data_IF_750317414378
#
_entry.id   IF_750317414378
#
_cell.length_a   1.000
_cell.length_b   1.000
_cell.length_c   1.000
_cell.angle_alpha   90.00
_cell.angle_beta   90.00
_cell.angle_gamma   90.00
#
_symmetry.space_group_name_H-M   'P 1'
#
loop_
_entity.id
_entity.type
_entity.pdbx_description
1 polymer ?
#
# COMPACT_ATOMS: atom_id res chain seq x y z
N UNK A 1 -0.24 -20.90 6.21
CA UNK A 1 0.00 -19.26 7.07
C UNK A 1 -1.29 -18.92 6.52
N UNK A 2 -1.79 -18.66 7.83
CA UNK A 2 -3.23 -17.27 8.16
C UNK A 2 -2.81 -16.23 8.28
N UNK A 3 -3.25 -15.03 7.67
CA UNK A 3 -3.30 -13.97 8.43
C UNK A 3 -5.06 -13.02 7.66
N UNK A 4 -5.67 -12.51 9.06
CA UNK A 4 -6.43 -11.58 8.49
C UNK A 4 -6.37 -10.54 8.83
N UNK A 5 -6.37 -9.64 7.49
CA UNK A 5 -5.52 -8.60 7.29
C UNK A 5 -6.81 -7.19 7.58
N UNK A 6 -8.02 -7.63 7.38
CA UNK A 6 -9.01 -6.49 7.88
C UNK A 6 -10.08 -7.64 7.81
N UNK A 7 -11.38 -7.23 8.73
CA UNK A 7 -12.61 -8.02 9.75
C UNK A 7 -13.11 -9.37 8.37
N UNK A 8 -13.09 -9.14 7.00
CA UNK A 8 -13.52 -9.75 6.39
C UNK A 8 -12.36 -10.32 5.25
N UNK A 9 -11.48 -9.72 5.10
CA UNK A 9 -10.06 -10.36 4.56
C UNK A 9 -9.35 -11.14 4.91
N UNK A 10 -8.85 -12.15 4.54
CA UNK A 10 -8.35 -13.08 5.02
C UNK A 10 -6.94 -13.84 4.12
N UNK A 11 -5.85 -13.84 4.14
CA UNK A 11 -4.46 -14.34 3.56
C UNK A 11 -4.41 -15.51 3.40
N UNK A 12 -4.15 -16.53 3.27
CA UNK A 12 -3.62 -17.97 3.36
C UNK A 12 -2.63 -18.55 2.42
N UNK A 13 -2.08 -19.51 2.61
CA UNK A 13 -1.09 -20.44 2.06
C UNK A 13 -2.03 -21.03 0.95
N UNK A 14 -2.05 -21.24 -0.19
CA UNK A 14 -2.54 -22.55 -0.61
C UNK A 14 -2.51 -23.81 0.25
N UNK A 15 -1.58 -24.33 0.64
CA UNK A 15 -0.98 -25.98 1.32
C UNK A 15 -2.10 -26.15 2.44
N UNK A 16 -2.36 -24.96 3.46
CA UNK A 16 -2.77 -25.15 4.78
C UNK A 16 -4.27 -25.41 4.74
N UNK A 17 -4.94 -26.29 5.52
CA UNK A 17 -6.32 -26.43 5.23
C UNK A 17 -7.03 -25.04 6.26
N UNK A 18 -8.52 -23.97 5.80
CA UNK A 18 -8.79 -23.07 6.01
C UNK A 18 -10.39 -23.01 5.90
N UNK A 19 -10.77 -23.02 7.66
CA UNK A 19 -12.22 -23.04 7.48
C UNK A 19 -12.41 -21.82 7.55
N UNK A 20 -13.02 -21.07 6.40
CA UNK A 20 -13.50 -19.57 6.63
C UNK A 20 -14.93 -19.50 7.83
N UNK A 21 -14.97 -18.34 8.03
CA UNK A 21 -16.33 -18.17 8.70
C UNK A 21 -17.19 -17.28 7.75
N UNK A 22 -18.40 -17.43 7.75
CA UNK A 22 -19.87 -16.61 7.26
C UNK A 22 -18.88 -15.16 7.14
N UNK A 23 -18.92 -14.62 5.56
CA UNK A 23 -18.09 -13.58 5.27
C UNK A 23 -16.68 -13.43 4.85
N UNK A 24 -16.28 -13.95 5.08
CA UNK A 24 -14.44 -14.51 4.81
C UNK A 24 -14.79 -14.12 3.41
N UNK A 25 -13.73 -13.26 3.19
CA UNK A 25 -13.60 -13.43 1.51
C UNK A 25 -11.52 -13.54 1.52
N UNK A 26 -11.55 -14.99 0.98
CA UNK A 26 -10.16 -15.41 1.11
C UNK A 26 -9.48 -15.68 0.25
N UNK A 27 -8.29 -14.92 0.26
CA UNK A 27 -7.30 -14.96 -0.73
C UNK A 27 -6.43 -15.58 -0.72
N UNK A 28 -5.87 -16.78 -1.69
CA UNK A 28 -4.98 -17.81 -1.65
C UNK A 28 -3.48 -17.23 -2.20
N UNK A 29 -2.79 -16.39 -1.49
CA UNK A 29 -1.45 -16.94 -2.23
C UNK A 29 -0.59 -17.79 -1.74
N UNK A 30 0.75 -18.11 -2.78
CA UNK A 30 1.49 -18.87 -2.81
C UNK A 30 2.65 -18.12 -2.95
N UNK A 31 2.88 -18.28 -1.68
CA UNK A 31 3.94 -17.22 -1.04
C UNK A 31 5.63 -18.19 -0.88
N UNK A 32 5.73 -17.70 -2.22
CA UNK A 32 7.08 -17.91 -3.10
C UNK A 32 8.15 -16.79 -2.55
N UNK A 33 8.21 -16.42 -3.72
CA UNK A 33 9.42 -14.82 -3.46
C UNK A 33 8.61 -13.33 -3.54
N UNK A 34 7.43 -13.51 -3.10
CA UNK A 34 6.80 -12.64 -2.80
C UNK A 34 6.87 -11.80 -1.66
N UNK A 35 6.79 -10.31 -1.49
CA UNK A 35 7.32 -9.85 0.12
C UNK A 35 5.91 -10.00 0.82
N UNK A 36 6.34 -10.38 2.24
CA UNK A 36 5.52 -11.00 3.26
C UNK A 36 4.10 -10.28 3.01
N UNK A 37 2.84 -10.91 3.09
CA UNK A 37 1.63 -10.65 3.20
C UNK A 37 1.26 -10.22 4.72
N UNK A 38 1.85 -10.60 5.72
CA UNK A 38 1.84 -9.84 7.23
C UNK A 38 2.65 -8.97 7.63
N UNK A 39 3.29 -8.29 6.50
CA UNK A 39 4.11 -7.20 6.58
C UNK A 39 2.83 -5.92 6.94
N UNK A 40 3.41 -4.97 8.07
CA UNK A 40 2.77 -3.78 8.53
C UNK A 40 2.83 -3.32 7.63
N UNK A 41 2.88 -2.71 6.53
CA UNK A 41 3.24 -1.90 5.52
C UNK A 41 1.66 -2.88 4.45
N UNK A 42 1.86 -3.82 4.05
CA UNK A 42 0.66 -4.55 3.51
C UNK A 42 -0.66 -4.49 4.07
N UNK A 43 -0.85 -4.66 6.13
CA UNK A 43 -2.11 -4.08 6.63
C UNK A 43 -1.96 -2.99 6.05
N UNK A 44 -2.07 -1.47 5.87
CA UNK A 44 -2.02 -0.43 6.30
C UNK A 44 -2.24 -0.04 4.99
N UNK A 45 -2.17 -0.62 3.81
CA UNK A 45 -2.20 -0.67 2.13
C UNK A 45 -3.50 -1.00 2.43
N UNK A 46 -4.33 -2.18 2.99
CA UNK A 46 -5.22 -2.61 2.64
C UNK A 46 -6.27 -2.32 3.42
N UNK A 47 -5.82 -1.32 4.51
CA UNK A 47 -6.65 -0.68 5.25
C UNK A 47 -7.24 0.82 4.47
N UNK A 48 -5.88 1.41 4.05
CA UNK A 48 -6.20 2.31 3.58
C UNK A 48 -6.84 2.58 2.41
N UNK A 49 -6.96 1.26 1.41
CA UNK A 49 -7.91 0.59 0.63
C UNK A 49 -9.02 0.52 0.44
N UNK A 50 -9.61 -0.14 1.64
CA UNK A 50 -10.63 -0.53 2.11
C UNK A 50 -11.71 1.75 2.92
N UNK A 51 -10.76 1.80 3.25
CA UNK A 51 -11.33 3.61 3.68
C UNK A 51 -11.62 4.20 1.86
N UNK A 52 -10.83 3.96 1.45
CA UNK A 52 -10.88 4.90 0.17
C UNK A 52 -12.42 4.61 -0.42
N UNK A 53 -12.89 3.43 -0.07
CA UNK A 53 -14.44 3.26 -0.81
C UNK A 53 -14.60 3.00 -2.08
N UNK A 54 -13.73 3.07 -2.94
CA UNK A 54 -13.68 2.46 -4.48
C UNK A 54 -14.26 1.93 -4.99
N UNK A 55 -14.97 1.99 -6.06
CA UNK A 55 -16.14 0.81 -7.15
C UNK A 55 -15.22 0.26 -7.36
N UNK A 56 -15.89 -1.17 -7.36
CA UNK A 56 -15.07 -2.25 -7.32
C UNK A 56 -14.57 -2.73 -8.90
N UNK A 57 -13.29 -2.90 -9.29
CA UNK A 57 -13.20 -2.69 -10.47
C UNK A 57 -14.30 -3.93 -11.70
N UNK A 58 -14.14 -4.34 -12.84
CA UNK A 58 -14.82 -5.13 -13.84
C UNK A 58 -14.17 -6.73 -13.67
N UNK A 59 -12.78 -6.45 -12.45
CA UNK A 59 -12.85 -7.99 -12.53
C UNK A 59 -11.08 -8.54 -13.61
N UNK A 60 -10.81 -7.97 -14.14
CA UNK A 60 -9.82 -7.65 -15.07
C UNK A 60 -8.48 -7.35 -14.16
N UNK A 61 -7.67 -8.76 -14.13
CA UNK A 61 -6.17 -8.16 -13.99
C UNK A 61 -4.66 -7.96 -15.01
N UNK A 62 -4.30 -7.03 -15.01
CA UNK A 62 -3.36 -6.87 -15.84
C UNK A 62 -1.98 -6.84 -15.40
N UNK A 63 -1.13 -7.70 -15.37
CA UNK A 63 0.35 -7.57 -15.01
C UNK A 63 1.46 -7.39 -15.92
N UNK A 64 2.06 -6.31 -15.86
CA UNK A 64 3.56 -5.82 -16.86
C UNK A 64 4.47 -5.95 -15.82
N UNK A 65 5.71 -6.07 -16.91
CA UNK A 65 6.97 -6.19 -16.18
C UNK A 65 7.74 -4.47 -16.56
N UNK A 66 8.10 -4.07 -16.17
CA UNK A 66 8.73 -2.81 -15.69
C UNK A 66 8.62 -1.93 -14.28
N UNK A 67 8.75 -0.74 -14.64
CA UNK A 67 8.52 0.19 -13.73
C UNK A 67 7.15 0.91 -14.05
N UNK A 68 6.87 2.40 -13.27
CA UNK A 68 5.94 3.22 -13.57
C UNK A 68 5.98 4.06 -14.82
N UNK A 69 7.19 3.74 -15.40
CA UNK A 69 7.37 4.69 -16.83
C UNK A 69 7.04 3.41 -18.07
N UNK A 70 6.44 2.87 -17.83
CA UNK A 70 6.24 1.71 -18.91
C UNK A 70 4.10 2.18 -18.67
N UNK A 71 4.18 2.55 -17.84
CA UNK A 71 2.40 2.44 -17.57
C UNK A 71 1.95 4.34 -18.30
N UNK A 72 0.99 3.89 -19.11
CA UNK A 72 0.52 5.14 -19.71
C UNK A 72 -0.81 5.60 -19.50
N UNK A 73 -1.24 6.72 -19.46
CA UNK A 73 -3.01 7.20 -18.72
C UNK A 73 -2.59 8.04 -17.46
N UNK A 74 -4.01 7.83 -16.81
CA UNK A 74 -4.48 8.68 -15.25
C UNK A 74 -5.22 7.33 -14.70
N UNK A 75 -4.67 7.05 -13.32
CA UNK A 75 -5.20 5.83 -12.39
C UNK A 75 -6.11 6.71 -11.70
N UNK A 76 -7.60 6.70 -11.02
CA UNK A 76 -8.37 7.16 -10.17
C UNK A 76 -7.98 6.75 -8.28
N UNK A 77 -7.11 5.28 -8.59
CA UNK A 77 -6.61 4.96 -7.37
C UNK A 77 -5.11 4.44 -7.48
N UNK A 78 -3.99 4.92 -7.12
CA UNK A 78 -2.67 4.23 -6.95
C UNK A 78 -2.29 4.14 -5.70
N UNK A 79 -1.71 2.02 -5.57
CA UNK A 79 -1.36 2.04 -3.86
C UNK A 79 0.18 1.27 -4.50
N UNK A 80 1.17 2.19 -3.93
CA UNK A 80 2.56 2.18 -3.97
C UNK A 80 2.68 1.47 -2.27
N UNK A 81 2.75 0.36 -2.34
CA UNK A 81 3.82 -0.25 -0.61
C UNK A 81 5.01 -0.24 -1.85
N UNK A 82 6.37 0.49 -1.59
CA UNK A 82 7.33 0.97 -2.00
C UNK A 82 8.17 1.42 -0.53
N UNK A 83 9.45 0.91 -0.76
CA UNK A 83 10.69 1.40 0.45
C UNK A 83 10.82 2.78 -0.02
N UNK A 84 11.45 3.49 1.21
CA UNK A 84 11.62 4.65 1.09
C UNK A 84 12.22 5.47 -0.02
N UNK A 85 13.29 5.01 -0.52
CA UNK A 85 14.56 5.30 -1.21
C UNK A 85 13.76 5.00 -3.09
N UNK A 86 12.82 4.03 -3.39
CA UNK A 86 11.83 4.44 -4.34
C UNK A 86 10.54 5.46 -4.65
N UNK A 87 10.12 5.68 -3.23
CA UNK A 87 9.20 6.80 -3.12
C UNK A 87 9.40 7.78 -3.47
N UNK A 88 11.28 8.19 -3.14
CA UNK A 88 12.07 9.68 -2.99
C UNK A 88 12.13 9.56 -5.13
N UNK A 89 12.17 8.48 -5.50
CA UNK A 89 12.96 8.31 -6.89
C UNK A 89 11.85 8.37 -7.69
N UNK A 90 10.63 8.14 -7.60
CA UNK A 90 9.03 7.80 -7.66
C UNK A 90 7.60 9.51 -7.66
N UNK A 91 8.28 9.72 -6.73
CA UNK A 91 7.24 11.24 -6.80
C UNK A 91 6.31 11.81 -7.65
N UNK A 92 7.49 11.92 -8.80
CA UNK A 92 7.02 12.50 -9.93
C UNK A 92 6.01 11.27 -11.01
N UNK A 93 6.55 10.65 -11.23
CA UNK A 93 6.11 9.33 -11.57
C UNK A 93 4.16 8.82 -11.14
N UNK A 94 4.32 8.63 -9.82
CA UNK A 94 3.49 8.53 -8.99
C UNK A 94 2.38 9.86 -9.37
N UNK A 95 2.76 11.13 -8.96
CA UNK A 95 1.89 11.75 -9.04
C UNK A 95 1.17 11.81 -10.67
N UNK A 96 2.02 11.85 -11.67
CA UNK A 96 1.82 11.70 -12.92
C UNK A 96 0.81 10.68 -13.09
N UNK A 97 1.03 9.51 -12.66
CA UNK A 97 -0.16 8.43 -13.00
C UNK A 97 -1.15 8.81 -11.64
N UNK A 98 -1.77 9.63 -11.29
CA UNK A 98 -2.51 10.03 -10.48
C UNK A 98 -3.74 11.30 -10.69
N UNK A 99 -3.01 12.26 -11.16
CA UNK A 99 -2.87 13.70 -11.59
C UNK A 99 -4.08 13.03 -13.22
N UNK A 100 -5.11 14.47 -13.04
CA UNK A 100 -5.56 15.30 -11.77
C UNK A 100 -6.62 15.02 -11.37
N UNK A 101 -7.13 13.77 -11.07
CA UNK A 101 -8.66 12.81 -9.99
C UNK A 101 -8.15 11.83 -9.86
N UNK A 102 -8.03 11.45 -8.73
CA UNK A 102 -7.10 10.33 -8.30
C UNK A 102 -6.47 10.47 -6.65
N UNK A 103 -6.94 8.84 -6.23
CA UNK A 103 -6.40 9.10 -4.78
C UNK A 103 -4.84 8.40 -5.16
N UNK A 104 -3.68 8.61 -3.97
CA UNK A 104 -2.66 8.04 -3.93
C UNK A 104 -2.57 7.25 -2.64
N UNK A 105 -2.54 6.20 -3.04
CA UNK A 105 -1.73 5.29 -1.09
C UNK A 105 -0.50 5.11 -1.19
N UNK A 106 0.53 5.79 -0.39
CA UNK A 106 1.78 5.27 0.38
C UNK A 106 1.62 4.79 1.57
N UNK A 107 2.71 3.73 1.31
CA UNK A 107 3.46 2.93 2.81
C UNK A 107 4.86 2.54 2.09
N UNK A 108 5.15 1.57 2.83
CA UNK A 108 6.86 1.02 2.62
C UNK A 108 7.55 1.76 3.20
N UNK A 109 7.53 2.66 4.29
CA UNK A 109 8.40 3.97 4.52
C UNK A 109 8.23 4.20 6.14
N UNK A 110 9.01 4.22 7.05
CA UNK A 110 9.52 4.68 8.26
C UNK A 110 8.48 5.94 9.03
N UNK A 111 7.62 6.60 10.42
CA UNK A 111 7.37 7.78 10.51
C UNK A 111 8.42 8.56 10.53
N UNK A 112 9.93 8.43 10.51
CA UNK A 112 10.93 9.64 10.80
C UNK A 112 11.35 10.07 9.46
N UNK A 113 10.46 9.22 8.25
CA UNK A 113 10.82 9.62 6.68
C UNK A 113 9.21 9.95 6.17
N UNK A 114 8.23 10.15 7.00
CA UNK A 114 7.16 10.93 6.91
C UNK A 114 7.00 12.04 6.53
N UNK A 115 7.37 12.97 6.96
CA UNK A 115 7.48 14.61 6.68
C UNK A 115 7.99 14.85 5.42
N UNK A 116 9.39 14.23 5.26
CA UNK A 116 9.73 14.75 4.07
C UNK A 116 9.25 14.32 2.79
N UNK A 117 8.66 13.21 3.07
CA UNK A 117 7.94 12.39 1.15
C UNK A 117 6.71 13.24 1.29
N UNK A 118 5.87 13.64 2.61
CA UNK A 118 4.32 14.14 2.49
C UNK A 118 4.83 15.80 1.96
N UNK A 119 5.77 16.22 2.60
CA UNK A 119 5.78 17.96 2.27
C UNK A 119 6.23 17.99 0.30
N UNK A 120 6.43 17.04 -0.10
CA UNK A 120 7.23 16.80 -1.47
C UNK A 120 5.68 17.09 -2.48
N UNK A 121 4.48 15.99 -2.01
CA UNK A 121 2.97 16.48 -2.51
C UNK A 121 2.55 17.48 -2.02
N UNK A 122 2.42 17.83 -0.93
CA UNK A 122 1.98 18.93 -0.46
C UNK A 122 2.15 20.30 -1.16
N UNK A 123 3.55 20.17 -1.75
CA UNK A 123 4.05 21.55 -2.28
C UNK A 123 3.78 21.54 -3.58
N UNK A 124 2.94 20.40 -4.47
CA UNK A 124 2.85 20.19 -5.53
C UNK A 124 1.19 20.06 -5.32
N UNK A 125 0.61 20.76 -4.65
CA UNK A 125 -0.87 21.01 -4.41
C UNK A 125 -1.56 19.37 -4.14
N UNK A 126 -1.21 18.53 -3.13
CA UNK A 126 -1.51 17.39 -2.43
C UNK A 126 -2.34 17.53 -1.82
N UNK A 127 -3.16 16.91 -0.80
CA UNK A 127 -3.72 17.17 0.08
C UNK A 127 -3.72 15.71 1.27
N UNK A 128 -3.58 15.40 2.04
CA UNK A 128 -3.58 14.32 3.19
C UNK A 128 -4.93 14.30 3.89
N UNK A 129 -5.37 13.13 3.06
CA UNK A 129 -6.94 12.74 3.15
C UNK A 129 -6.83 11.95 5.00
N UNK A 130 -5.64 10.44 4.63
CA UNK A 130 -5.91 9.65 5.58
C UNK A 130 -4.13 9.28 5.94
N UNK A 131 -3.68 9.46 7.81
CA UNK A 131 -2.89 8.69 7.59
C UNK A 131 -3.09 7.41 9.01
N UNK A 132 -2.19 6.68 8.49
CA UNK A 132 -2.29 5.29 9.72
C UNK A 132 -1.28 4.98 9.73
N UNK A 133 -1.10 3.99 11.13
CA UNK A 133 0.46 3.58 11.47
C UNK A 133 0.27 2.09 11.92
N UNK A 134 1.57 1.54 12.13
CA UNK A 134 1.82 0.17 12.58
C UNK A 134 2.52 -0.09 13.10
N UNK A 135 3.27 -0.78 14.17
CA UNK A 135 4.43 -1.26 14.96
C UNK A 135 4.78 -2.75 14.22
N UNK A 136 5.97 -2.56 13.76
CA UNK A 136 6.39 -4.25 13.59
C UNK A 136 7.74 -3.90 14.20
N UNK A 137 8.02 -4.88 15.29
CA UNK A 137 9.02 -5.25 16.05
C UNK A 137 9.93 -6.40 15.56
N UNK A 138 10.99 -5.75 15.35
CA UNK A 138 12.27 -6.35 14.38
C UNK A 138 13.33 -6.83 15.66
N UNK A 139 14.14 -7.43 15.04
CA UNK A 139 15.12 -8.24 16.35
C UNK A 139 16.13 -7.11 16.12
N UNK A 140 16.51 -6.20 14.97
CA UNK A 140 17.36 -5.57 14.85
C UNK A 140 17.08 -4.27 14.71
N UNK A 141 17.40 -3.03 15.58
CA UNK A 141 16.69 -1.83 15.24
C UNK A 141 17.32 -1.48 14.01
N UNK A 142 15.87 -1.20 13.50
CA UNK A 142 16.40 -0.40 12.12
C UNK A 142 17.06 0.73 12.19
N UNK A 143 17.45 0.95 10.91
CA UNK A 143 18.84 2.73 10.80
C UNK A 143 18.34 3.47 11.29
N UNK A 144 16.84 3.72 10.92
CA UNK A 144 15.79 4.35 11.25
C UNK A 144 15.61 5.09 12.71
N UNK A 145 15.92 3.95 13.86
CA UNK A 145 15.54 3.99 14.94
C UNK A 145 13.85 4.25 15.35
N UNK A 146 13.19 3.50 14.54
CA UNK A 146 11.58 3.53 14.62
C UNK A 146 11.22 2.37 13.81
N UNK A 147 10.73 1.42 14.45
CA UNK A 147 9.46 0.07 14.52
C UNK A 147 8.34 0.75 13.79
N UNK A 148 7.48 2.29 13.30
CA UNK A 148 6.49 2.63 13.13
C UNK A 148 6.86 2.69 11.70
N UNK A 149 5.69 1.67 11.02
CA UNK A 149 5.52 2.03 9.68
C UNK A 149 4.15 3.09 9.55
N UNK A 150 4.55 3.65 8.22
CA UNK A 150 3.45 4.39 7.79
C UNK A 150 2.61 4.12 6.46
N UNK A 151 1.16 4.43 6.58
CA UNK A 151 0.49 4.41 5.30
C UNK A 151 -0.09 6.14 5.40
N UNK A 152 -0.32 6.42 3.75
CA UNK A 152 -1.01 7.64 3.52
C UNK A 152 -1.89 7.41 2.85
N UNK A 153 -3.32 8.20 2.69
CA UNK A 153 -4.10 8.58 1.52
C UNK A 153 -3.94 9.85 1.30
N UNK A 154 -3.56 10.33 -0.10
CA UNK A 154 -3.38 11.81 -0.48
C UNK A 154 -4.56 11.58 -1.82
N UNK A 155 -5.19 13.04 -1.69
CA UNK A 155 -5.96 13.24 -2.82
C UNK A 155 -5.25 14.58 -3.44
N UNK A 156 -5.86 14.83 -4.77
CA UNK A 156 -5.50 16.12 -5.65
C UNK A 156 -7.16 16.71 -5.78
N UNK A 157 -6.44 18.00 -5.04
CA UNK A 157 -7.99 18.86 -5.18
C UNK A 157 -7.44 20.04 -6.44
#
# INVERSE_FOLDING_TARGET
MFYRLAPQLVIRSAWRPYRSRPGDRVLTLRSGTAFPPSHSTTQLCLELLAAAQMEKPAGQVHWLQGSTEALRGHFELVVANLPWTVHMAKVMELQRLTYPQGRLILSGFRETQEQTLLTLYLNQGWQLHRRATLDRWEIELPAERSYTWVGLTLGYQ
#
